data_IF_844591341934
#
_entry.id   IF_844591341934
#
_cell.length_a   1.000
_cell.length_b   1.000
_cell.length_c   1.000
_cell.angle_alpha   90.00
_cell.angle_beta   90.00
_cell.angle_gamma   90.00
#
_symmetry.space_group_name_H-M   'P 1'
#
loop_
_entity.id
_entity.type
_entity.pdbx_description
1 polymer ?
#
# COMPACT_ATOMS: atom_id res chain seq x y z
N UNK A 1 3.86 -11.64 11.29
CA UNK A 1 3.78 -10.25 12.01
C UNK A 1 4.25 -8.88 10.76
N UNK A 2 3.78 -7.88 10.58
CA UNK A 2 4.45 -6.93 10.26
C UNK A 2 4.74 -5.57 10.47
N UNK A 3 5.91 -4.99 10.48
CA UNK A 3 6.42 -3.93 11.29
C UNK A 3 7.15 -2.33 10.61
N UNK A 4 6.90 -1.48 10.70
CA UNK A 4 7.57 -0.53 10.49
C UNK A 4 9.10 -0.30 10.90
N UNK A 5 8.91 -0.61 12.30
CA UNK A 5 9.97 -0.94 12.88
C UNK A 5 11.46 -1.91 12.65
N UNK A 6 12.22 -1.65 13.26
CA UNK A 6 13.40 -2.75 13.18
C UNK A 6 13.43 -4.45 14.00
N UNK A 7 12.55 -4.11 14.55
CA UNK A 7 12.18 -5.41 15.86
C UNK A 7 10.58 -5.78 16.41
N UNK A 8 10.63 -7.49 16.62
CA UNK A 8 9.68 -7.36 17.24
C UNK A 8 9.02 -7.33 18.65
N UNK A 9 9.17 -6.76 19.90
CA UNK A 9 9.40 -6.65 20.93
C UNK A 9 8.89 -7.96 21.60
N UNK A 10 9.60 -8.83 22.56
CA UNK A 10 9.53 -9.83 23.11
C UNK A 10 9.65 -11.18 22.30
N UNK A 11 10.38 -10.97 21.10
CA UNK A 11 10.54 -11.86 20.38
C UNK A 11 11.72 -11.72 19.58
N UNK A 12 12.64 -12.44 19.27
CA UNK A 12 13.98 -13.38 18.28
C UNK A 12 13.69 -13.47 17.25
N UNK A 13 14.72 -13.52 16.22
CA UNK A 13 14.60 -13.05 14.93
C UNK A 13 15.57 -13.90 14.62
N UNK A 14 15.49 -15.26 14.58
CA UNK A 14 16.26 -16.77 14.40
C UNK A 14 16.58 -16.32 13.23
N UNK A 15 16.06 -16.01 11.53
CA UNK A 15 17.00 -16.30 10.57
C UNK A 15 16.44 -14.88 9.74
N UNK A 16 17.01 -14.05 8.64
CA UNK A 16 16.75 -13.17 7.54
C UNK A 16 16.73 -14.14 6.44
N UNK A 17 15.45 -13.81 5.57
CA UNK A 17 15.46 -14.51 4.38
C UNK A 17 15.82 -13.88 3.57
N UNK A 18 16.38 -12.44 3.52
CA UNK A 18 16.83 -11.52 2.71
C UNK A 18 15.36 -10.30 2.36
N UNK A 19 15.62 -9.58 1.07
CA UNK A 19 14.79 -8.19 0.91
C UNK A 19 13.70 -9.19 0.07
N UNK A 20 12.49 -8.19 0.18
CA UNK A 20 11.43 -8.50 -0.29
C UNK A 20 10.86 -6.87 -0.93
N UNK A 21 10.01 -7.29 -1.92
CA UNK A 21 9.75 -5.82 -2.14
C UNK A 21 8.08 -6.20 -3.08
N UNK A 22 7.28 -5.35 -3.03
CA UNK A 22 6.12 -5.64 -3.86
C UNK A 22 5.43 -4.33 -4.39
N UNK A 23 5.58 -4.06 -6.01
CA UNK A 23 4.69 -2.91 -6.62
C UNK A 23 3.27 -3.46 -6.96
N UNK A 24 2.63 -2.06 -7.46
CA UNK A 24 1.31 -2.75 -7.77
C UNK A 24 1.64 -1.20 -8.97
N UNK A 25 0.84 -1.02 -10.13
CA UNK A 25 0.81 -0.64 -11.66
C UNK A 25 -0.28 -0.05 -11.52
N UNK A 26 -0.52 1.62 -10.89
CA UNK A 26 -1.41 2.29 -11.64
C UNK A 26 -1.92 2.44 -12.78
N UNK A 27 -2.95 1.79 -13.41
CA UNK A 27 -3.42 2.25 -14.64
C UNK A 27 -3.76 3.36 -15.05
N UNK A 28 -3.73 4.13 -15.70
CA UNK A 28 -4.18 5.34 -16.45
C UNK A 28 -6.01 5.88 -16.16
N UNK A 29 -6.56 4.78 -16.14
CA UNK A 29 -7.68 4.58 -15.83
C UNK A 29 -7.96 5.36 -14.24
N UNK A 30 -6.99 4.87 -13.67
CA UNK A 30 -7.25 5.31 -12.17
C UNK A 30 -6.53 6.97 -12.27
N UNK A 31 -5.75 7.45 -12.69
CA UNK A 31 -5.19 8.58 -12.50
C UNK A 31 -6.22 9.68 -12.91
N UNK A 32 -6.98 9.14 -14.49
CA UNK A 32 -7.89 10.00 -14.61
C UNK A 32 -8.82 10.14 -13.62
N UNK A 33 -9.28 9.15 -13.19
CA UNK A 33 -10.44 9.01 -12.20
C UNK A 33 -10.10 10.13 -10.38
N UNK A 34 -8.98 9.99 -10.48
CA UNK A 34 -8.30 11.20 -9.64
C UNK A 34 -8.23 12.12 -10.54
N UNK A 35 -8.16 12.51 -10.97
CA UNK A 35 -7.83 14.06 -11.66
C UNK A 35 -9.27 14.68 -11.95
N UNK A 36 -10.22 13.58 -12.05
CA UNK A 36 -12.02 14.34 -11.95
C UNK A 36 -12.48 14.12 -10.54
N UNK A 37 -12.14 13.27 -9.27
CA UNK A 37 -12.05 13.29 -8.30
C UNK A 37 -11.64 14.85 -7.71
N UNK A 38 -10.48 15.06 -7.81
CA UNK A 38 -9.47 16.25 -7.55
C UNK A 38 -10.14 17.26 -7.76
N UNK A 39 -10.81 17.79 -9.27
CA UNK A 39 -11.28 18.55 -9.96
C UNK A 39 -12.60 18.74 -9.28
N UNK A 40 -13.41 17.91 -8.68
CA UNK A 40 -14.26 18.13 -7.88
C UNK A 40 -14.02 18.59 -6.04
N UNK A 41 -12.42 18.69 -5.88
CA UNK A 41 -12.62 18.82 -4.34
C UNK A 41 -11.84 20.18 -4.10
N UNK A 42 -12.71 20.49 -4.05
CA UNK A 42 -13.30 21.98 -3.27
C UNK A 42 -13.13 22.39 -1.61
N UNK A 43 -12.68 21.40 -1.07
CA UNK A 43 -13.02 21.29 0.57
C UNK A 43 -12.79 19.76 1.24
N UNK A 44 -11.71 19.46 2.23
CA UNK A 44 -11.79 18.60 3.00
C UNK A 44 -12.02 16.86 2.59
N UNK A 45 -10.46 16.57 2.45
CA UNK A 45 -10.14 15.21 2.22
C UNK A 45 -11.41 14.50 1.03
N UNK A 46 -10.80 14.10 -0.13
CA UNK A 46 -11.24 13.69 -1.07
C UNK A 46 -11.79 12.00 -0.40
N UNK A 47 -12.75 11.71 0.22
CA UNK A 47 -13.23 10.25 0.81
C UNK A 47 -12.91 9.15 -0.68
N UNK A 48 -13.04 9.76 -1.79
CA UNK A 48 -12.38 8.78 -3.06
C UNK A 48 -11.11 8.49 -3.00
N UNK A 49 -10.28 9.55 -3.20
CA UNK A 49 -8.69 9.83 -2.98
C UNK A 49 -8.48 8.91 -1.88
N UNK A 50 -8.76 8.95 -0.62
CA UNK A 50 -8.30 8.22 0.54
C UNK A 50 -8.85 6.57 0.46
N UNK A 51 -10.02 6.21 -0.20
CA UNK A 51 -10.25 5.11 -0.36
C UNK A 51 -8.94 4.32 -1.40
N UNK A 52 -9.21 5.15 -2.66
CA UNK A 52 -8.31 4.49 -4.03
C UNK A 52 -7.23 4.56 -3.64
N UNK A 53 -6.28 5.14 -2.99
CA UNK A 53 -4.64 4.88 -1.94
C UNK A 53 -4.74 3.97 -1.26
N UNK A 54 -5.94 3.65 -0.45
CA UNK A 54 -5.45 2.60 0.25
C UNK A 54 -5.69 1.31 -0.39
N UNK A 55 -7.00 0.92 -1.91
CA UNK A 55 -6.86 -0.04 -2.34
C UNK A 55 -5.43 -0.73 -2.80
N UNK A 56 -4.63 0.57 -3.24
CA UNK A 56 -3.41 0.17 -3.96
C UNK A 56 -2.34 -0.23 -2.95
N UNK A 57 -2.63 0.65 -1.70
CA UNK A 57 -1.67 0.23 -0.64
C UNK A 57 -1.90 -1.15 0.10
N UNK A 58 -3.38 -1.28 -0.41
CA UNK A 58 -3.68 -3.22 0.15
C UNK A 58 -3.13 -3.94 -1.17
N UNK A 59 -3.31 -3.72 -1.82
CA UNK A 59 -2.76 -4.94 -3.16
C UNK A 59 -1.28 -5.00 -3.11
N UNK A 60 -0.28 -3.66 -2.65
CA UNK A 60 0.82 -3.96 -2.87
C UNK A 60 1.27 -4.96 -1.43
N UNK A 61 0.68 -4.58 -0.56
CA UNK A 61 0.61 -5.47 0.62
C UNK A 61 0.37 -7.08 0.46
N UNK A 62 -0.53 -7.14 -0.49
CA UNK A 62 -1.01 -8.60 -0.29
C UNK A 62 0.69 -9.03 -1.54
N UNK A 63 0.74 -8.70 -2.88
CA UNK A 63 1.76 -8.70 -3.28
C UNK A 63 3.30 -9.39 -2.31
N UNK A 64 3.55 -8.26 -1.61
CA UNK A 64 4.61 -8.84 -0.41
C UNK A 64 4.58 -10.31 0.17
N UNK A 65 3.06 -10.29 0.41
CA UNK A 65 2.59 -11.54 0.80
C UNK A 65 3.14 -12.94 0.43
N UNK A 66 2.41 -13.07 -0.91
CA UNK A 66 2.23 -13.79 -1.89
C UNK A 66 3.61 -14.72 -2.35
N UNK A 67 4.81 -13.43 -2.52
CA UNK A 67 5.70 -14.25 -2.21
C UNK A 67 7.29 -14.98 -1.43
N UNK A 68 6.29 -15.04 -0.38
CA UNK A 68 6.75 -15.76 0.97
C UNK A 68 6.09 -16.64 1.36
N UNK A 69 5.26 -17.63 0.00
CA UNK A 69 4.72 -18.63 0.00
C UNK A 69 5.11 -19.50 -1.53
#
# INVERSE_FOLDING_TARGET
MVTSGFNFDGYKIEEYLGYISGETVIGMGLLKALEADFSNLTGTESAALTKKTGEIREKSMMALQMVQL
#
